data_IF_229016331473
#
_entry.id   IF_229016331473
#
_cell.length_a   1.000
_cell.length_b   1.000
_cell.length_c   1.000
_cell.angle_alpha   90.00
_cell.angle_beta   90.00
_cell.angle_gamma   90.00
#
_symmetry.space_group_name_H-M   'P 1'
#
loop_
_entity.id
_entity.type
_entity.pdbx_description
1 polymer ?
#
# COMPACT_ATOMS: atom_id res chain seq x y z
N UNK A 1 -5.09 -7.96 6.32
CA UNK A 1 -3.17 -7.00 6.64
C UNK A 1 -3.44 -5.79 6.07
N UNK A 2 -2.93 -4.62 6.39
CA UNK A 2 -2.57 -3.55 5.69
C UNK A 2 -1.42 -3.07 6.32
N UNK A 3 -0.35 -2.56 4.90
CA UNK A 3 0.61 -2.39 5.22
C UNK A 3 0.77 -0.70 4.85
N UNK A 4 0.76 0.06 6.22
CA UNK A 4 0.28 1.76 5.89
C UNK A 4 -0.75 2.07 6.69
N UNK A 5 -0.87 2.67 7.98
CA UNK A 5 -2.10 2.61 8.44
C UNK A 5 -2.16 4.64 8.21
N UNK A 6 -2.40 5.34 6.95
CA UNK A 6 -2.48 6.35 6.64
C UNK A 6 -3.74 6.33 6.39
N UNK A 7 -4.08 7.48 5.38
CA UNK A 7 -5.17 7.98 4.89
C UNK A 7 -5.85 6.72 3.93
N UNK A 8 -5.14 6.11 2.99
CA UNK A 8 -5.52 5.22 2.61
C UNK A 8 -6.07 3.92 2.70
N UNK A 9 -4.72 3.52 3.83
CA UNK A 9 -5.40 2.53 4.48
C UNK A 9 -6.07 2.65 5.25
N UNK A 10 -6.53 3.25 6.05
CA UNK A 10 -8.07 3.48 7.04
C UNK A 10 -8.97 3.75 6.26
N UNK A 11 -8.81 4.60 4.96
CA UNK A 11 -10.22 3.92 3.48
C UNK A 11 -10.30 2.22 3.24
N UNK A 12 -9.40 1.93 3.39
CA UNK A 12 -9.22 0.45 2.65
C UNK A 12 -9.78 -0.32 3.89
N UNK A 13 -9.43 -0.35 5.59
CA UNK A 13 -9.83 -1.17 6.41
C UNK A 13 -11.25 -0.84 6.58
N UNK A 14 -11.52 0.38 6.76
CA UNK A 14 -13.28 1.06 6.85
C UNK A 14 -13.78 0.01 5.78
N UNK A 15 -13.69 0.08 4.36
CA UNK A 15 -14.49 -0.88 3.59
C UNK A 15 -14.36 -2.57 3.54
N UNK A 16 -12.95 -2.84 4.03
CA UNK A 16 -12.76 -4.34 4.45
C UNK A 16 -13.93 -4.50 5.38
N UNK A 17 -13.70 -3.36 6.77
CA UNK A 17 -15.39 -3.82 7.54
C UNK A 17 -16.55 -3.76 6.87
N UNK A 18 -16.69 -2.91 6.36
CA UNK A 18 -18.31 -3.28 5.29
C UNK A 18 -18.40 -4.51 4.58
N UNK A 19 -17.40 -5.14 4.46
CA UNK A 19 -17.52 -5.72 3.05
C UNK A 19 -17.75 -7.65 4.24
N UNK A 20 -17.63 -7.15 5.64
CA UNK A 20 -17.16 -8.61 6.15
C UNK A 20 -16.52 -8.72 6.90
N UNK A 21 -14.66 -8.33 6.79
CA UNK A 21 -13.93 -8.63 7.66
C UNK A 21 -13.87 -8.85 8.60
N UNK A 22 -13.95 -9.98 8.94
CA UNK A 22 -13.89 -10.28 10.61
C UNK A 22 -12.63 -10.17 11.40
N UNK A 23 -11.55 -9.66 10.91
CA UNK A 23 -10.17 -9.01 11.43
C UNK A 23 -9.33 -8.50 10.66
N UNK A 24 -9.30 -7.20 10.87
CA UNK A 24 -8.36 -6.10 10.09
C UNK A 24 -6.94 -5.89 11.04
N UNK A 25 -6.11 -6.01 10.28
CA UNK A 25 -4.69 -5.99 11.17
C UNK A 25 -3.95 -4.92 10.56
N UNK A 26 -3.75 -4.02 10.77
CA UNK A 26 -2.79 -2.57 10.42
C UNK A 26 -1.39 -2.50 11.15
N UNK A 27 -0.08 -2.70 10.08
CA UNK A 27 1.15 -2.43 10.62
C UNK A 27 1.88 -1.15 9.56
N UNK A 28 2.27 0.17 10.76
CA UNK A 28 2.94 0.98 10.87
C UNK A 28 4.15 1.52 11.21
N UNK A 29 5.49 2.72 10.71
CA UNK A 29 6.19 2.22 11.36
C UNK A 29 6.04 2.59 12.71
N UNK A 30 4.92 2.91 13.48
CA UNK A 30 5.21 3.10 15.16
C UNK A 30 4.11 2.33 15.55
N UNK A 31 3.50 1.29 15.00
CA UNK A 31 2.48 0.14 15.35
C UNK A 31 1.17 1.37 15.43
N UNK A 32 0.75 2.17 15.39
CA UNK A 32 -0.01 3.28 15.36
C UNK A 32 -1.06 3.73 14.28
N UNK A 33 -2.70 3.79 14.72
CA UNK A 33 -3.22 4.71 13.40
C UNK A 33 -3.45 5.90 14.31
N UNK A 34 -4.42 6.73 13.24
CA UNK A 34 -5.23 7.48 13.80
C UNK A 34 -6.74 7.64 14.06
N UNK A 35 -6.97 6.80 13.30
CA UNK A 35 -8.05 5.96 13.63
C UNK A 35 -8.64 4.83 14.07
N UNK A 36 -9.68 4.39 14.78
CA UNK A 36 -9.99 3.21 15.25
C UNK A 36 -10.65 2.05 14.20
N UNK A 37 -9.94 2.41 13.28
CA UNK A 37 -10.62 0.82 12.71
C UNK A 37 -10.32 -0.12 12.52
N UNK A 38 -9.10 -0.42 13.11
CA UNK A 38 -8.24 -1.91 13.14
C UNK A 38 -8.74 -2.49 14.26
N UNK A 39 -8.66 -4.41 14.62
CA UNK A 39 -8.92 -5.05 15.41
C UNK A 39 -7.58 -5.13 16.00
N UNK A 40 -6.13 -4.90 15.51
CA UNK A 40 -4.65 -4.63 16.12
C UNK A 40 -4.00 -3.93 14.84
N UNK A 41 -3.08 -3.39 16.10
CA UNK A 41 -1.81 -2.34 15.65
C UNK A 41 -0.42 -3.31 15.63
N UNK A 42 0.44 -3.25 14.81
CA UNK A 42 1.83 -3.41 15.13
C UNK A 42 2.71 -2.93 14.27
N UNK A 43 4.16 -2.41 15.03
CA UNK A 43 5.14 -2.14 14.16
C UNK A 43 5.57 -2.70 12.75
N UNK A 44 6.04 -1.69 11.94
CA UNK A 44 6.31 -2.64 10.57
C UNK A 44 7.46 -3.76 11.01
N UNK A 45 8.10 -3.82 11.95
CA UNK A 45 8.93 -4.68 12.76
C UNK A 45 8.25 -5.97 12.72
N UNK A 46 7.58 -6.18 13.01
CA UNK A 46 7.03 -7.11 13.31
C UNK A 46 5.96 -8.03 12.39
N UNK A 47 5.85 -7.51 11.22
CA UNK A 47 5.73 -8.03 9.46
C UNK A 47 5.56 -9.70 9.56
N UNK A 48 6.51 -10.21 9.68
CA UNK A 48 6.86 -11.45 9.70
C UNK A 48 5.83 -12.53 10.55
N UNK A 49 5.99 -11.77 11.77
CA UNK A 49 4.81 -12.26 12.53
C UNK A 49 3.16 -12.33 12.10
N UNK A 50 2.91 -11.66 11.55
CA UNK A 50 1.14 -11.44 11.26
C UNK A 50 1.34 -12.11 9.81
N UNK A 51 2.24 -12.37 9.10
CA UNK A 51 2.02 -12.35 7.75
C UNK A 51 1.63 -13.82 7.36
N UNK A 52 1.72 -15.29 8.51
CA UNK A 52 1.27 -16.47 8.16
C UNK A 52 -0.24 -16.58 8.81
N UNK A 53 -1.00 -14.84 9.27
CA UNK A 53 -2.53 -15.60 9.47
C UNK A 53 -3.25 -14.59 7.97
N UNK A 54 -2.04 -13.79 7.20
CA UNK A 54 -2.81 -12.83 6.42
C UNK A 54 -3.11 -13.85 4.85
N UNK A 55 -4.88 -13.49 4.88
CA UNK A 55 -5.49 -13.78 4.09
C UNK A 55 -5.57 -12.80 2.88
N UNK A 56 -5.63 -11.51 3.24
CA UNK A 56 -5.30 -10.48 1.78
C UNK A 56 -4.17 -9.32 2.67
N UNK A 57 -3.66 -9.18 1.70
CA UNK A 57 -2.32 -7.91 2.30
C UNK A 57 -2.43 -6.86 1.42
N UNK A 58 -2.60 -5.82 2.24
CA UNK A 58 -2.94 -4.24 0.90
C UNK A 58 -1.62 -4.16 1.27
N UNK A 59 -0.94 -3.14 0.70
CA UNK A 59 0.05 -2.53 0.54
C UNK A 59 -0.48 -1.09 0.22
N UNK A 60 0.16 0.12 1.29
CA UNK A 60 -0.26 1.37 0.70
C UNK A 60 1.12 2.12 1.79
N UNK A 61 2.01 1.57 1.08
CA UNK A 61 3.70 2.05 1.68
C UNK A 61 4.11 3.62 1.02
N UNK A 62 4.80 4.04 1.39
CA UNK A 62 5.27 5.40 0.64
C UNK A 62 6.90 4.70 0.27
N UNK A 63 7.81 5.40 -0.87
CA UNK A 63 8.72 4.72 -1.03
C UNK A 63 9.80 5.28 -0.29
N UNK A 64 10.70 4.38 0.44
CA UNK A 64 11.63 4.66 1.60
C UNK A 64 12.83 3.65 1.67
N UNK A 65 14.45 3.81 1.89
CA UNK A 65 14.76 2.90 2.48
C UNK A 65 14.32 1.72 3.09
N UNK A 66 13.74 1.75 4.11
CA UNK A 66 12.70 0.89 4.96
C UNK A 66 11.57 0.11 4.26
N UNK A 67 11.21 0.92 3.30
CA UNK A 67 9.89 -0.06 2.30
C UNK A 67 10.52 -1.00 1.05
N UNK A 68 11.22 -0.55 0.88
CA UNK A 68 11.68 -0.93 -0.41
C UNK A 68 12.10 -2.58 -0.60
N UNK A 69 11.80 -3.64 -1.34
CA UNK A 69 11.47 -5.17 -0.98
C UNK A 69 10.83 -5.38 0.39
N UNK A 70 9.96 -4.67 1.25
CA UNK A 70 9.17 -4.94 2.20
C UNK A 70 8.57 -6.41 2.00
N UNK A 71 7.86 -6.78 0.91
CA UNK A 71 7.46 -8.33 0.79
C UNK A 71 8.56 -8.79 -0.49
N UNK A 72 9.77 -9.44 0.03
CA UNK A 72 10.41 -10.43 -0.62
C UNK A 72 10.39 -11.74 -0.84
N UNK A 73 11.07 -12.58 -1.29
CA UNK A 73 10.49 -14.05 -2.01
C UNK A 73 10.44 -14.60 -0.23
N UNK A 74 11.19 -14.61 0.58
CA UNK A 74 10.94 -14.99 2.11
C UNK A 74 9.38 -14.71 2.50
N UNK A 75 8.90 -13.61 2.34
CA UNK A 75 7.99 -13.19 2.84
C UNK A 75 6.64 -13.47 2.43
N UNK A 76 6.58 -13.35 0.77
CA UNK A 76 5.69 -14.31 -0.13
C UNK A 76 5.63 -15.65 0.38
N UNK A 77 6.65 -16.21 1.02
CA UNK A 77 6.91 -17.43 1.59
C UNK A 77 5.98 -17.85 2.84
N UNK A 78 5.61 -16.39 3.73
CA UNK A 78 4.97 -16.81 5.08
C UNK A 78 3.68 -16.37 4.87
N UNK A 79 3.38 -16.26 3.58
CA UNK A 79 1.58 -16.06 3.35
C UNK A 79 1.18 -17.41 2.84
N UNK A 80 -0.38 -17.81 4.00
CA UNK A 80 -0.83 -18.61 3.60
C UNK A 80 -1.13 -19.23 2.14
N UNK A 81 -1.11 -20.03 1.79
CA UNK A 81 -1.60 -20.46 0.34
C UNK A 81 -3.01 -19.82 0.12
N UNK A 82 -3.41 -19.49 -1.20
CA UNK A 82 -4.47 -18.61 -1.34
C UNK A 82 -4.57 -17.29 -1.26
N UNK A 83 -3.78 -16.57 0.10
CA UNK A 83 -3.55 -15.30 -0.04
C UNK A 83 -3.93 -14.72 -1.00
N UNK A 84 -3.91 -13.33 -1.26
CA UNK A 84 -4.11 -12.45 -2.47
C UNK A 84 -3.76 -11.17 -1.77
N UNK A 85 -2.43 -10.46 -2.98
CA UNK A 85 -1.65 -9.26 -2.68
C UNK A 85 -2.28 -8.58 -3.36
N UNK A 86 -2.29 -7.04 -2.54
CA UNK A 86 -2.50 -6.02 -3.17
C UNK A 86 -1.83 -4.61 -3.01
N UNK A 87 -1.42 -4.41 -4.13
CA UNK A 87 0.13 -2.94 -4.03
C UNK A 87 -1.13 -1.88 -4.17
N UNK A 88 -0.78 -0.99 -4.20
CA UNK A 88 -1.98 1.00 -4.58
C UNK A 88 -0.79 1.62 -3.90
N UNK A 89 0.27 1.38 -3.34
CA UNK A 89 1.34 2.14 -2.67
C UNK A 89 2.85 2.67 -3.61
N UNK A 90 3.42 1.85 -3.59
CA UNK A 90 5.03 2.21 -4.54
C UNK A 90 5.20 0.41 -5.17
N UNK A 91 6.18 0.20 -6.26
CA UNK A 91 6.50 -0.91 -6.50
C UNK A 91 7.47 -1.67 -6.12
N UNK A 92 8.45 -0.89 -5.33
CA UNK A 92 9.93 -0.87 -4.54
C UNK A 92 9.45 -1.57 -4.01
N UNK A 93 8.12 -1.75 -3.69
CA UNK A 93 7.75 -2.42 -1.99
C UNK A 93 7.69 -3.89 -2.38
N UNK A 94 7.80 -4.54 -3.05
CA UNK A 94 7.91 -5.89 -3.39
C UNK A 94 8.69 -6.17 -4.57
N UNK A 95 9.46 -7.41 -4.36
CA UNK A 95 9.87 -8.70 -5.14
C UNK A 95 9.40 -9.05 -6.72
N UNK A 96 8.99 -8.03 -7.91
CA UNK A 96 8.16 -8.26 -8.60
C UNK A 96 8.69 -9.81 -9.19
N UNK A 97 9.31 -10.75 -9.27
CA UNK A 97 10.26 -11.82 -9.96
C UNK A 97 9.23 -12.79 -8.84
N UNK A 98 9.56 -12.63 -7.71
CA UNK A 98 9.38 -13.59 -6.56
C UNK A 98 7.55 -13.79 -6.67
N UNK A 99 6.99 -12.49 -6.88
CA UNK A 99 5.39 -12.76 -6.87
C UNK A 99 4.59 -13.12 -8.30
N UNK A 100 5.63 -13.59 -9.46
CA UNK A 100 5.26 -13.79 -10.28
C UNK A 100 5.51 -15.14 -10.49
N UNK A 101 6.57 -15.75 -10.14
CA UNK A 101 7.07 -16.77 -9.38
C UNK A 101 5.54 -17.60 -8.52
N UNK A 102 5.35 -17.18 -7.21
CA UNK A 102 4.69 -17.64 -6.05
C UNK A 102 3.00 -17.42 -7.43
N UNK A 103 2.67 -17.03 -7.87
CA UNK A 103 1.48 -16.79 -8.53
C UNK A 103 1.19 -18.11 -9.66
N UNK A 104 2.58 -18.14 -10.50
CA UNK A 104 2.68 -19.52 -11.30
C UNK A 104 2.98 -20.81 -10.45
N UNK A 105 3.25 -20.59 -9.55
CA UNK A 105 3.33 -22.04 -8.96
C UNK A 105 1.83 -22.08 -8.01
N UNK A 106 0.87 -21.16 -8.14
CA UNK A 106 -0.05 -21.56 -7.39
C UNK A 106 0.14 -21.60 -6.32
N UNK A 107 0.86 -20.65 -5.43
CA UNK A 107 1.27 -20.29 -3.67
C UNK A 107 0.59 -19.54 -3.62
N UNK A 108 0.15 -17.81 -4.45
CA UNK A 108 -0.97 -17.48 -3.97
C UNK A 108 -2.14 -17.45 -4.79
N UNK A 109 -3.50 -16.89 -4.36
CA UNK A 109 -4.64 -17.15 -5.12
C UNK A 109 -4.22 -16.29 -6.38
N UNK A 110 -4.30 -14.46 -6.24
CA UNK A 110 -3.87 -13.65 -7.06
C UNK A 110 -3.29 -12.51 -6.30
N UNK A 111 -2.93 -11.73 -7.30
CA UNK A 111 -2.72 -10.39 -6.91
C UNK A 111 -2.99 -8.96 -7.69
N UNK A 112 -2.92 -7.92 -7.00
CA UNK A 112 -3.90 -6.57 -7.70
C UNK A 112 -2.49 -5.46 -7.69
N UNK A 113 -1.95 -5.28 -8.54
CA UNK A 113 -0.81 -3.85 -8.77
C UNK A 113 -1.29 -3.14 -9.53
N UNK A 114 -1.32 -1.73 -8.72
CA UNK A 114 -1.39 -0.90 -9.40
C UNK A 114 0.07 0.05 -9.81
N UNK A 115 0.82 -0.41 -9.12
CA UNK A 115 2.31 0.76 -9.10
C UNK A 115 3.15 -1.19 -9.32
N UNK A 116 3.93 -0.64 -10.01
CA UNK A 116 5.59 -1.61 -11.03
C UNK A 116 6.83 -0.59 -10.64
N UNK A 117 7.23 -1.55 -10.84
CA UNK A 117 9.31 -1.14 -11.25
C UNK A 117 10.03 -1.62 -12.15
N UNK A 118 10.72 -0.96 -13.40
CA UNK A 118 10.40 0.25 -13.36
C UNK A 118 9.16 0.77 -14.23
N UNK A 119 8.45 2.25 -14.12
CA UNK A 119 7.08 2.52 -14.71
C UNK A 119 7.84 3.73 -15.43
N UNK A 120 7.36 3.01 -17.15
CA UNK A 120 6.24 1.68 -17.43
C UNK A 120 6.90 0.26 -17.46
N UNK A 121 6.11 -0.37 -17.35
CA UNK A 121 6.68 -2.04 -16.98
C UNK A 121 7.12 -2.45 -18.38
N UNK A 122 7.86 -2.73 -18.70
CA UNK A 122 8.90 -3.01 -19.79
C UNK A 122 7.77 -4.34 -20.38
N UNK A 123 8.22 -4.35 -21.42
CA UNK A 123 7.10 -5.72 -22.46
C UNK A 123 7.82 -6.88 -21.88
N UNK A 124 8.57 -7.39 -21.76
CA UNK A 124 9.74 -8.22 -21.52
C UNK A 124 9.45 -8.84 -20.03
N UNK A 125 8.93 -7.87 -19.04
CA UNK A 125 8.61 -8.41 -17.69
C UNK A 125 7.76 -9.79 -17.38
N UNK A 126 7.90 -10.20 -16.70
CA UNK A 126 7.29 -11.48 -16.20
C UNK A 126 5.84 -11.37 -15.58
N UNK A 127 5.82 -10.10 -14.85
CA UNK A 127 4.26 -9.64 -14.60
C UNK A 127 3.57 -9.76 -15.43
N UNK A 128 3.79 -9.68 -16.69
CA UNK A 128 3.03 -9.26 -17.72
C UNK A 128 1.91 -10.92 -17.76
N UNK A 129 3.04 -11.88 -17.74
CA UNK A 129 2.31 -13.29 -18.11
C UNK A 129 1.83 -14.19 -16.68
N UNK A 130 2.54 -14.16 -15.58
CA UNK A 130 1.78 -13.71 -14.37
C UNK A 130 -0.05 -14.12 -14.05
N UNK A 131 0.07 -15.38 -13.66
CA UNK A 131 -1.51 -16.06 -13.51
C UNK A 131 -2.16 -14.94 -12.47
N UNK A 132 -3.32 -15.28 -13.09
CA UNK A 132 -4.15 -13.98 -11.62
C UNK A 132 -3.69 -12.97 -11.10
N UNK A 133 -3.57 -12.33 -12.09
CA UNK A 133 -2.06 -10.72 -11.77
C UNK A 133 -3.32 -9.77 -12.68
N UNK A 134 -3.57 -9.08 -11.60
CA UNK A 134 -4.85 -7.64 -12.36
C UNK A 134 -3.27 -6.37 -12.37
N UNK A 135 -2.81 -5.75 -13.70
CA UNK A 135 -2.00 -4.49 -13.59
C UNK A 135 -2.66 -4.05 -13.89
N UNK A 136 -2.59 -2.40 -13.23
CA UNK A 136 -3.31 -1.17 -13.42
C UNK A 136 -2.02 -0.39 -14.07
N UNK A 137 -2.06 0.93 -15.10
CA UNK A 137 -1.20 1.69 -14.77
C UNK A 137 -0.79 2.88 -13.82
N UNK A 138 -0.57 2.64 -12.84
CA UNK A 138 -0.57 3.59 -11.88
C UNK A 138 -1.66 4.71 -12.19
N UNK A 139 -2.96 4.30 -11.83
CA UNK A 139 -4.49 4.75 -11.79
C UNK A 139 -5.04 5.08 -10.85
N UNK A 140 -4.94 3.99 -9.87
CA UNK A 140 -5.88 4.53 -8.38
C UNK A 140 -6.21 5.73 -7.52
N UNK A 141 -4.80 6.53 -7.87
CA UNK A 141 -4.72 8.08 -6.89
C UNK A 141 -5.14 8.94 -8.19
N UNK A 142 -5.46 9.18 -9.43
CA UNK A 142 -5.79 9.70 -10.08
C UNK A 142 -6.41 10.81 -10.68
N UNK A 143 -5.81 12.07 -10.39
CA UNK A 143 -6.40 13.42 -10.41
C UNK A 143 -7.62 13.92 -11.41
N UNK A 144 -8.01 12.82 -12.50
CA UNK A 144 -8.87 12.72 -13.27
C UNK A 144 -10.33 12.88 -12.46
N UNK A 145 -10.49 12.35 -11.11
CA UNK A 145 -11.58 12.61 -10.46
C UNK A 145 -11.97 13.91 -10.38
N UNK A 146 -12.73 14.44 -10.21
CA UNK A 146 -13.10 16.01 -10.10
C UNK A 146 -12.65 16.08 -8.42
N UNK A 147 -13.88 14.95 -7.69
CA UNK A 147 -13.31 14.95 -5.94
C UNK A 147 -11.84 15.52 -5.55
N UNK A 148 -11.21 14.38 -6.76
CA UNK A 148 -9.58 14.80 -6.05
C UNK A 148 -9.07 15.96 -6.39
N UNK A 149 -9.21 16.23 -7.38
CA UNK A 149 -8.90 18.03 -7.80
C UNK A 149 -9.52 19.13 -7.08
N UNK A 150 -10.47 18.76 -6.34
CA UNK A 150 -11.01 19.95 -5.25
C UNK A 150 -10.47 19.57 -4.52
N UNK A 151 -10.41 18.27 -3.67
CA UNK A 151 -9.61 18.05 -2.19
C UNK A 151 -8.07 18.83 -2.31
N UNK A 152 -7.14 18.65 -3.61
CA UNK A 152 -5.52 18.86 -4.01
C UNK A 152 -5.58 20.74 -3.50
N UNK A 153 -6.62 21.54 -4.38
CA UNK A 153 -7.23 22.74 -4.19
C UNK A 153 -7.29 23.40 -3.37
N UNK A 154 -7.91 22.94 -2.30
CA UNK A 154 -8.92 23.27 -0.93
C UNK A 154 -7.28 23.06 -0.33
N UNK A 155 -6.02 22.15 0.34
CA UNK A 155 -5.25 21.57 0.69
C UNK A 155 -4.13 22.59 0.61
N UNK A 156 -4.23 23.36 -0.98
CA UNK A 156 -3.05 24.06 -1.42
C UNK A 156 -3.73 25.81 -1.10
N UNK A 157 -4.97 25.59 -1.00
CA UNK A 157 -5.31 27.25 -0.42
C UNK A 157 -5.40 27.26 0.82
N UNK A 158 -5.61 26.09 1.55
CA UNK A 158 -5.41 25.71 2.90
C UNK A 158 -4.23 26.80 3.70
N UNK A 159 -2.74 25.92 3.04
CA UNK A 159 -1.23 26.36 2.76
C UNK A 159 -1.10 27.80 2.43
N UNK A 160 -1.54 28.20 1.44
CA UNK A 160 -1.22 29.31 1.48
C UNK A 160 -1.91 30.14 2.24
N UNK A 161 -2.85 30.25 2.14
CA UNK A 161 -3.59 31.20 3.32
C UNK A 161 -2.94 31.66 4.61
N UNK A 162 -1.95 29.71 4.91
CA UNK A 162 -1.53 29.99 6.23
C UNK A 162 -0.33 30.69 6.28
N UNK A 163 0.84 30.27 4.40
CA UNK A 163 1.62 31.01 4.66
C UNK A 163 1.80 32.59 4.77
N UNK A 164 0.92 33.08 3.70
CA UNK A 164 0.82 34.56 3.45
C UNK A 164 0.55 35.02 5.56
N UNK A 165 -0.44 34.19 5.71
CA UNK A 165 -0.85 35.12 7.33
C UNK A 165 0.60 34.51 8.25
N UNK A 166 1.60 33.85 7.95
CA UNK A 166 2.62 33.36 8.84
C UNK A 166 2.50 32.18 9.77
N UNK A 167 1.52 31.73 9.28
CA UNK A 167 1.33 30.30 10.45
C UNK A 167 2.18 28.74 9.99
N UNK A 168 2.31 28.30 10.76
CA UNK A 168 2.33 26.67 10.12
C UNK A 168 1.95 26.52 8.91
N UNK A 169 2.39 25.40 8.18
CA UNK A 169 1.87 24.71 7.03
C UNK A 169 1.08 23.19 7.60
N UNK A 170 -0.01 22.72 6.63
CA UNK A 170 -0.34 21.83 7.55
C UNK A 170 -0.54 20.44 6.46
N UNK A 171 0.36 20.87 5.60
CA UNK A 171 0.31 19.83 4.48
C UNK A 171 2.17 19.70 4.32
N UNK A 172 2.87 19.78 5.21
CA UNK A 172 3.97 19.94 4.75
C UNK A 172 4.91 18.57 4.32
N UNK A 173 5.68 18.10 3.96
CA UNK A 173 6.23 17.08 3.80
C UNK A 173 7.82 17.01 4.59
N UNK A 174 7.85 15.93 5.20
CA UNK A 174 8.93 15.85 6.05
C UNK A 174 10.11 15.36 5.29
N UNK A 175 11.13 16.17 5.21
CA UNK A 175 11.66 15.89 4.29
C UNK A 175 13.16 14.58 4.75
N UNK A 176 13.02 14.39 6.06
CA UNK A 176 13.67 13.49 6.34
C UNK A 176 13.38 12.15 6.18
N UNK A 177 12.26 11.96 6.27
CA UNK A 177 10.77 10.88 6.06
C UNK A 177 10.61 10.80 4.81
N UNK A 178 10.76 11.44 3.89
CA UNK A 178 10.37 11.16 2.59
C UNK A 178 8.92 11.36 2.44
N UNK A 179 7.93 12.06 3.24
CA UNK A 179 6.39 12.34 3.03
C UNK A 179 5.77 12.90 4.13
#
# INVERSE_FOLDING_TARGET
>A
TILGTGDIGCHVAQRMRSMGAAKIIGLSRSGKSREAVYDALYPIGDLDAVLCETELLVMALPDTAQTRGMLDRRRIALLPRQALVINVGRGTAIEQEALADALNEGRLSGAALDVAVPEPLPADNPLWTAKNLILTPHISGNMTLGYTCDANVEMFCTDLANYAAGRPLVHLVDRARGY
#
